data_IF_389457838806
#
_entry.id   IF_389457838806
#
_cell.length_a   1.000
_cell.length_b   1.000
_cell.length_c   1.000
_cell.angle_alpha   90.00
_cell.angle_beta   90.00
_cell.angle_gamma   90.00
#
_symmetry.space_group_name_H-M   'P 1'
#
loop_
_entity.id
_entity.type
_entity.pdbx_description
1 polymer ?
#
# COMPACT_ATOMS: atom_id res chain seq x y z
N UNK A 1 -17.66 25.52 -16.19
CA UNK A 1 -17.60 24.95 -14.67
C UNK A 1 -17.52 23.56 -14.62
N UNK A 2 -18.44 22.61 -15.30
CA UNK A 2 -18.31 21.28 -15.15
C UNK A 2 -16.80 20.84 -15.04
N UNK A 3 -16.17 21.18 -16.14
CA UNK A 3 -14.95 20.92 -16.61
C UNK A 3 -13.56 21.05 -15.16
N UNK A 4 -13.56 22.15 -14.56
CA UNK A 4 -12.82 22.32 -13.60
C UNK A 4 -13.58 20.94 -12.72
N UNK A 5 -14.68 20.67 -12.07
CA UNK A 5 -14.60 19.76 -11.42
C UNK A 5 -14.14 18.54 -12.07
N UNK A 6 -14.51 17.98 -13.61
CA UNK A 6 -14.06 16.59 -13.69
C UNK A 6 -12.64 16.68 -13.61
N UNK A 7 -11.53 17.74 -13.94
CA UNK A 7 -10.31 17.63 -14.00
C UNK A 7 -9.42 17.72 -12.84
N UNK A 8 -9.80 18.32 -11.35
CA UNK A 8 -10.04 18.39 -10.23
C UNK A 8 -9.48 17.22 -9.55
N UNK A 9 -9.88 16.00 -10.20
CA UNK A 9 -9.74 14.56 -9.80
C UNK A 9 -9.09 13.95 -10.79
N UNK A 10 -7.94 13.25 -10.49
CA UNK A 10 -7.29 11.65 -10.89
C UNK A 10 -7.64 10.99 -10.43
N UNK A 11 -7.80 9.80 -11.23
CA UNK A 11 -8.15 8.53 -11.16
C UNK A 11 -7.79 7.92 -9.80
N UNK A 12 -7.88 7.11 -9.20
CA UNK A 12 -6.69 6.29 -8.33
C UNK A 12 -5.78 6.12 -8.21
N UNK A 13 -6.15 5.40 -9.69
CA UNK A 13 -4.66 4.51 -10.19
C UNK A 13 -4.21 5.16 -10.54
N UNK A 14 -4.02 6.30 -11.04
CA UNK A 14 -3.11 7.72 -10.88
C UNK A 14 -2.43 8.33 -10.68
N UNK A 15 -2.23 8.34 -9.43
CA UNK A 15 -1.64 8.52 -8.17
C UNK A 15 -0.50 8.12 -8.33
N UNK A 16 0.32 8.56 -7.60
CA UNK A 16 1.89 8.07 -7.29
C UNK A 16 1.57 6.93 -6.04
N UNK A 17 1.33 6.97 -5.09
CA UNK A 17 0.71 5.66 -4.08
C UNK A 17 0.12 4.99 -4.96
N UNK A 18 -0.72 4.76 -5.72
CA UNK A 18 -1.50 3.99 -5.95
C UNK A 18 -0.27 3.23 -7.34
N UNK A 19 0.73 3.61 -7.45
CA UNK A 19 1.81 2.92 -8.81
C UNK A 19 2.74 2.08 -7.99
N UNK A 20 3.12 3.06 -6.89
CA UNK A 20 4.25 2.25 -5.71
C UNK A 20 3.43 0.95 -5.16
N UNK A 21 2.25 0.92 -4.68
CA UNK A 21 1.64 -0.24 -4.24
C UNK A 21 1.24 -1.24 -5.43
N UNK A 22 0.87 -0.59 -6.84
CA UNK A 22 0.95 -2.04 -7.69
C UNK A 22 2.04 -2.50 -8.02
N UNK A 23 3.28 -1.63 -7.76
CA UNK A 23 4.89 -2.29 -8.46
C UNK A 23 4.75 -3.18 -6.66
N UNK A 24 4.53 -2.83 -5.47
CA UNK A 24 4.76 -3.48 -4.31
C UNK A 24 4.46 -5.22 -4.83
N UNK A 25 2.82 -4.71 -5.07
CA UNK A 25 1.99 -6.28 -5.38
C UNK A 25 2.78 -7.02 -6.40
N UNK A 26 3.15 -6.19 -7.69
CA UNK A 26 3.63 -7.20 -8.69
C UNK A 26 4.85 -7.56 -8.06
N UNK A 27 5.45 -7.16 -6.97
CA UNK A 27 7.35 -7.56 -6.19
C UNK A 27 6.96 -8.80 -5.76
N UNK A 28 5.65 -8.58 -4.86
CA UNK A 28 5.09 -10.02 -3.88
C UNK A 28 4.50 -10.96 -4.69
N UNK A 29 3.96 -10.79 -5.98
CA UNK A 29 3.20 -11.61 -6.64
C UNK A 29 4.30 -12.67 -7.24
N UNK A 30 5.64 -12.33 -7.54
CA UNK A 30 6.63 -12.80 -8.50
C UNK A 30 7.46 -13.43 -7.05
N UNK A 31 7.37 -13.26 -6.03
CA UNK A 31 8.14 -13.67 -5.19
C UNK A 31 7.80 -15.21 -4.95
N UNK A 32 5.86 -15.16 -4.21
CA UNK A 32 5.29 -15.75 -4.25
C UNK A 32 5.03 -17.07 -5.43
N UNK A 33 5.39 -16.53 -6.90
CA UNK A 33 5.38 -17.80 -7.95
C UNK A 33 6.32 -18.65 -7.66
N UNK A 34 7.30 -18.28 -6.98
CA UNK A 34 8.61 -19.48 -7.00
C UNK A 34 8.60 -19.86 -5.27
N UNK A 35 7.72 -19.72 -4.70
CA UNK A 35 7.53 -20.26 -3.66
C UNK A 35 6.45 -21.90 -3.60
N UNK A 36 6.99 -22.91 -2.52
CA UNK A 36 5.57 -24.20 -2.74
C UNK A 36 4.21 -23.02 -2.54
N UNK A 37 3.24 -24.62 -2.84
CA UNK A 37 1.76 -24.16 -2.79
C UNK A 37 1.29 -23.84 -1.89
N UNK A 38 1.64 -24.43 -0.49
CA UNK A 38 1.64 -23.95 0.87
C UNK A 38 1.86 -22.56 1.30
N UNK A 39 2.94 -22.60 1.31
CA UNK A 39 3.04 -21.07 1.47
C UNK A 39 2.54 -20.21 0.40
N UNK A 40 2.25 -20.33 -0.96
CA UNK A 40 1.34 -19.44 -1.37
C UNK A 40 -0.35 -19.51 -1.03
N UNK A 41 -0.65 -20.82 -0.10
CA UNK A 41 -1.99 -20.87 -0.13
C UNK A 41 -2.23 -20.06 1.57
N UNK A 42 -1.22 -20.35 2.22
CA UNK A 42 -1.36 -19.57 3.26
C UNK A 42 -1.27 -18.18 3.80
N UNK A 43 0.65 -18.10 3.83
CA UNK A 43 1.04 -16.64 3.97
C UNK A 43 0.63 -15.80 2.63
N UNK A 44 0.63 -16.21 1.27
CA UNK A 44 0.58 -15.67 0.57
C UNK A 44 -1.02 -15.05 0.17
N UNK A 45 -1.74 -15.47 0.80
CA UNK A 45 -2.97 -15.00 0.66
C UNK A 45 -3.18 -13.84 1.30
N UNK A 46 -2.43 -13.95 3.09
CA UNK A 46 -2.97 -12.82 3.52
C UNK A 46 -2.06 -11.69 3.02
N UNK A 47 -0.42 -11.74 2.52
CA UNK A 47 -0.10 -10.79 1.98
C UNK A 47 -0.84 -10.03 0.77
N UNK A 48 -1.22 -10.69 -0.66
CA UNK A 48 -2.40 -10.28 -1.27
C UNK A 48 -3.68 -9.59 -0.98
N UNK A 49 -3.75 -10.01 0.30
CA UNK A 49 -5.27 -9.62 1.46
C UNK A 49 -4.70 -7.92 2.02
N UNK A 50 -3.64 -8.06 2.10
CA UNK A 50 -2.99 -6.71 3.01
C UNK A 50 -3.71 -5.66 2.34
N UNK A 51 -2.65 -6.14 0.44
CA UNK A 51 -2.60 -5.47 -0.46
C UNK A 51 -3.85 -4.69 -1.05
N UNK A 52 -4.85 -5.85 -1.36
CA UNK A 52 -6.14 -5.17 -1.66
C UNK A 52 -6.68 -4.30 -0.58
N UNK A 53 -6.68 -4.55 0.61
CA UNK A 53 -6.78 -3.45 1.44
C UNK A 53 -6.43 -1.66 1.22
N UNK A 54 -5.20 -1.97 0.87
CA UNK A 54 -4.29 -0.59 0.79
C UNK A 54 -4.67 0.19 0.18
N UNK A 55 -4.98 -0.78 -0.94
CA UNK A 55 -5.64 -0.17 -2.91
C UNK A 55 -6.97 0.36 -2.39
N UNK A 56 -7.86 -0.37 -1.53
CA UNK A 56 -9.08 0.39 -1.18
C UNK A 56 -9.05 1.70 -0.28
N UNK A 57 -8.46 1.83 0.51
CA UNK A 57 -7.47 3.24 1.26
C UNK A 57 -7.30 4.04 0.21
N UNK A 58 -6.61 3.83 -0.80
CA UNK A 58 -6.26 4.58 -1.59
C UNK A 58 -7.15 5.38 -2.37
N UNK A 59 -8.53 4.43 -2.90
CA UNK A 59 -9.50 5.00 -3.58
C UNK A 59 -10.67 5.96 -2.34
N UNK A 60 -10.54 5.24 -1.52
CA UNK A 60 -11.38 6.13 -0.12
C UNK A 60 -10.69 7.04 0.00
N UNK A 61 -9.38 7.63 -0.08
CA UNK A 61 -9.05 8.67 0.64
C UNK A 61 -8.76 9.70 -0.88
N UNK A 62 -8.98 9.16 -1.93
CA UNK A 62 -8.97 9.98 -3.29
C UNK A 62 -10.74 10.45 -3.35
N UNK A 63 -11.37 10.06 -2.98
CA UNK A 63 -12.67 10.17 -3.17
C UNK A 63 -13.03 11.42 -1.95
N UNK A 64 -12.36 11.09 -1.10
CA UNK A 64 -12.82 12.16 0.35
C UNK A 64 -12.75 13.59 0.02
N UNK A 65 -13.18 14.27 -0.08
CA UNK A 65 -13.65 15.81 -0.14
C UNK A 65 -13.00 16.86 1.52
N UNK A 66 -13.54 16.15 2.23
CA UNK A 66 -13.39 16.51 3.69
C UNK A 66 -11.80 16.08 3.82
N UNK A 67 -10.74 16.97 4.34
CA UNK A 67 -9.47 16.86 4.89
C UNK A 67 -9.39 15.80 6.04
N UNK A 68 -10.04 15.94 7.07
CA UNK A 68 -9.98 15.13 8.29
C UNK A 68 -10.10 13.95 7.77
N UNK A 69 -11.25 13.73 7.25
CA UNK A 69 -12.15 12.23 6.37
C UNK A 69 -10.71 11.67 5.44
N UNK A 70 -10.23 12.56 4.55
CA UNK A 70 -9.00 11.75 4.03
C UNK A 70 -7.95 11.38 4.77
N UNK A 71 -7.80 12.42 5.64
CA UNK A 71 -6.15 11.83 6.47
C UNK A 71 -6.51 10.72 6.96
N UNK A 72 -7.92 10.51 7.84
CA UNK A 72 -8.45 8.88 8.53
C UNK A 72 -7.68 8.08 7.20
N UNK A 73 -8.15 8.22 6.16
CA UNK A 73 -8.30 6.84 5.05
C UNK A 73 -6.84 7.14 4.93
N UNK A 74 -6.46 7.69 4.87
CA UNK A 74 -4.44 7.20 4.48
C UNK A 74 -3.98 6.67 6.15
N UNK A 75 -4.07 7.31 6.71
CA UNK A 75 -3.90 6.55 8.39
C UNK A 75 -4.02 5.24 8.57
N UNK A 76 -5.53 4.77 7.71
CA UNK A 76 -5.76 3.27 7.61
C UNK A 76 -4.38 2.67 6.31
N UNK A 77 -4.53 3.04 5.51
CA UNK A 77 -3.68 2.82 4.56
C UNK A 77 -2.21 2.26 5.40
N UNK A 78 -1.89 3.20 5.84
CA UNK A 78 -0.53 2.97 6.55
C UNK A 78 -0.55 2.07 7.53
N UNK A 79 -1.80 2.02 8.46
CA UNK A 79 -1.98 0.49 9.49
C UNK A 79 -1.79 -0.63 8.52
N UNK A 80 -2.34 -0.33 7.39
CA UNK A 80 -2.40 -1.68 6.41
C UNK A 80 -1.06 -2.38 6.14
N UNK A 81 -0.16 -1.30 5.70
CA UNK A 81 1.08 -1.10 5.57
C UNK A 81 1.68 -1.80 6.32
N UNK A 82 1.91 -1.01 7.77
CA UNK A 82 2.40 -1.76 8.53
C UNK A 82 2.16 -3.48 8.99
N UNK A 83 0.60 -3.55 8.70
CA UNK A 83 0.52 -5.31 9.22
C UNK A 83 1.05 -6.15 8.08
N UNK A 84 1.25 -5.74 7.04
CA UNK A 84 1.69 -6.30 5.90
C UNK A 84 3.86 -6.13 6.11
N UNK A 85 3.89 -5.32 6.45
CA UNK A 85 5.56 -5.14 6.47
C UNK A 85 6.06 -6.38 7.73
N UNK A 86 5.02 -5.85 9.41
CA UNK A 86 5.38 -7.06 9.96
C UNK A 86 5.26 -8.24 9.61
N UNK A 87 4.10 -8.60 9.24
CA UNK A 87 3.77 -10.04 8.73
C UNK A 87 5.00 -10.47 7.58
N UNK A 88 5.46 -9.83 6.61
CA UNK A 88 6.64 -10.32 6.33
C UNK A 88 7.68 -10.50 6.44
N UNK A 89 7.69 -9.81 7.87
CA UNK A 89 9.46 -9.65 8.81
C UNK A 89 9.10 -10.81 9.72
N UNK A 90 8.14 -11.03 9.93
CA UNK A 90 7.93 -12.03 11.33
C UNK A 90 8.08 -13.74 10.29
N UNK A 91 7.47 -13.53 9.18
CA UNK A 91 7.37 -15.33 8.54
C UNK A 91 8.95 -15.12 7.81
N UNK A 92 9.53 -14.03 7.80
CA UNK A 92 11.28 -14.40 7.21
C UNK A 92 11.56 -14.87 8.62
N UNK A 93 11.55 -14.05 9.89
CA UNK A 93 12.61 -14.52 11.15
C UNK A 93 12.48 -16.25 11.46
N UNK A 94 10.38 -16.38 11.32
CA UNK A 94 10.42 -17.94 11.68
C UNK A 94 10.73 -18.67 10.70
N UNK A 95 10.99 -18.38 9.46
CA UNK A 95 11.58 -19.34 8.35
C UNK A 95 10.35 -19.65 7.59
N UNK A 96 8.94 -19.02 7.48
CA UNK A 96 7.69 -19.85 6.92
C UNK A 96 8.12 -18.54 5.51
N UNK A 97 9.10 -17.39 5.08
CA UNK A 97 9.43 -17.33 3.76
C UNK A 97 10.91 -16.69 3.60
N UNK A 98 11.79 -17.20 2.67
CA UNK A 98 12.93 -17.07 1.97
C UNK A 98 13.60 -15.81 2.56
N UNK A 99 14.39 -15.66 3.14
CA UNK A 99 15.57 -14.26 2.96
C UNK A 99 15.62 -13.69 2.03
N UNK A 100 15.84 -14.62 0.99
CA UNK A 100 16.57 -13.77 -0.63
C UNK A 100 14.88 -12.83 -0.92
N UNK A 101 14.09 -13.46 -0.47
CA UNK A 101 12.64 -13.21 -1.69
C UNK A 101 12.23 -11.96 -0.50
N UNK A 102 12.58 -12.02 0.69
CA UNK A 102 11.86 -10.81 1.54
C UNK A 102 13.27 -9.35 1.23
N UNK A 103 14.88 -9.48 0.80
CA UNK A 103 15.38 -8.42 0.60
C UNK A 103 14.96 -8.13 -0.82
N UNK A 104 14.23 -8.81 -1.58
CA UNK A 104 14.01 -8.21 -2.77
C UNK A 104 12.94 -7.13 -3.03
N UNK A 105 12.13 -7.49 -1.58
CA UNK A 105 11.06 -6.74 -1.30
C UNK A 105 10.88 -5.36 -0.85
N UNK A 106 12.43 -5.86 -0.07
CA UNK A 106 12.55 -3.80 0.61
C UNK A 106 12.57 -3.01 -0.16
N UNK A 107 13.05 -2.40 -1.49
CA UNK A 107 12.86 -1.70 -2.11
C UNK A 107 11.61 -0.80 -2.35
N UNK A 108 11.24 -1.92 -3.09
CA UNK A 108 9.33 -1.78 -2.84
C UNK A 108 8.74 -1.25 -1.88
N UNK A 109 8.63 -1.92 -0.87
CA UNK A 109 8.53 -1.44 0.73
C UNK A 109 8.36 -0.25 0.85
N UNK A 110 9.83 0.14 1.16
CA UNK A 110 10.67 1.40 1.09
C UNK A 110 9.79 2.53 0.26
N UNK A 111 9.67 1.77 -1.12
CA UNK A 111 9.03 3.35 -2.08
C UNK A 111 7.35 2.91 -1.52
N UNK A 112 6.68 2.75 -1.00
CA UNK A 112 5.30 2.73 -0.72
C UNK A 112 5.54 3.01 0.47
N UNK A 113 5.96 3.10 1.95
CA UNK A 113 6.49 3.86 2.94
C UNK A 113 6.52 5.35 2.50
N UNK A 114 7.20 5.90 2.11
CA UNK A 114 7.78 7.26 2.00
C UNK A 114 6.37 7.90 0.70
N UNK A 115 5.97 6.93 0.03
CA UNK A 115 5.07 7.71 -1.07
C UNK A 115 4.24 7.99 0.69
N UNK A 116 3.15 7.48 1.12
CA UNK A 116 2.53 7.23 1.93
C UNK A 116 2.26 8.03 3.01
N UNK A 117 3.69 8.39 3.70
CA UNK A 117 3.90 8.96 4.55
C UNK A 117 4.44 10.43 4.25
N UNK A 118 4.55 11.06 3.02
CA UNK A 118 4.52 12.20 2.53
C UNK A 118 3.38 12.73 2.10
N UNK A 119 2.29 11.37 1.76
CA UNK A 119 1.22 11.89 1.05
C UNK A 119 0.14 12.49 2.54
N UNK A 120 0.44 11.90 3.43
CA UNK A 120 -0.47 11.70 5.06
C UNK A 120 -0.20 13.63 5.33
N UNK A 121 1.54 13.70 5.12
CA UNK A 121 1.92 15.42 5.98
C UNK A 121 1.71 16.16 4.88
N UNK A 122 1.35 15.97 3.74
CA UNK A 122 0.83 16.92 2.71
C UNK A 122 -0.56 17.27 3.33
N UNK A 123 -1.66 16.14 3.49
CA UNK A 123 -2.56 16.38 3.60
C UNK A 123 -3.30 16.66 5.35
N UNK A 124 -2.24 16.63 6.35
CA UNK A 124 -1.92 17.52 7.58
C UNK A 124 -1.68 19.24 7.57
N UNK A 125 -0.74 19.05 6.46
CA UNK A 125 -0.65 20.55 6.36
C UNK A 125 -1.43 21.10 6.02
N UNK A 126 -2.38 20.84 5.19
CA UNK A 126 -3.32 21.29 4.71
C UNK A 126 -4.51 22.06 5.66
N UNK A 127 -4.77 20.73 6.61
CA UNK A 127 -5.89 20.90 7.62
C UNK A 127 -5.22 21.72 8.44
N UNK A 128 -4.05 22.04 8.77
CA UNK A 128 -3.78 23.24 9.78
C UNK A 128 -3.31 24.27 9.11
N UNK A 129 -3.91 24.61 8.20
CA UNK A 129 -3.50 25.94 7.58
C UNK A 129 -5.25 26.70 7.59
#
# INVERSE_FOLDING_TARGET
>A
MSNTVFNAHKPARDLPIAKRTSELLVAVDSQLKNLTTDVRHTYGREFIKLILEMRHFIRKANAAQDLELKAGYIAEFIDAYDDLADLLKLKTDTGGFPKPAYTQLLIPLGSVSKQAHGWYNSVLEKINL
#
